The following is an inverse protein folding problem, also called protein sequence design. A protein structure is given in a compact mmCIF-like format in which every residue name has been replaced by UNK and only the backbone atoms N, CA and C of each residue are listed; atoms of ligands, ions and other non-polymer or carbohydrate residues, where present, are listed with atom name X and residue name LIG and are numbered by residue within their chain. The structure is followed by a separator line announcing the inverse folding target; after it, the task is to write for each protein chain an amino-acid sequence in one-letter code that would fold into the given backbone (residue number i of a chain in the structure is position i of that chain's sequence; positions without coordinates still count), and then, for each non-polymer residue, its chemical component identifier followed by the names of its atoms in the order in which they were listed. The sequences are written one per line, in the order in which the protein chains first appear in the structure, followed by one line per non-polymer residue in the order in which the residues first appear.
data_IF_809959973293
#
_entry.id   IF_809959973293
#
_cell.length_a   1.000
_cell.length_b   1.000
_cell.length_c   1.000
_cell.angle_alpha   90.00
_cell.angle_beta   90.00
_cell.angle_gamma   90.00
#
_symmetry.space_group_name_H-M   'P 1'
#
loop_
_entity.id
_entity.type
_entity.pdbx_description
1 polymer ?
#
# COMPACT_ATOMS: atom_id res chain seq x y z
N UNK A 1 12.84 19.42 13.58
CA UNK A 1 12.40 18.82 15.43
C UNK A 1 11.49 17.58 14.59
N UNK A 2 11.58 16.47 14.85
CA UNK A 2 10.13 15.28 14.66
C UNK A 2 8.88 15.91 15.47
N UNK A 3 7.99 15.68 15.01
CA UNK A 3 6.52 15.73 15.11
C UNK A 3 6.17 14.96 16.63
N UNK A 4 6.43 15.10 17.48
CA UNK A 4 5.72 14.11 18.60
C UNK A 4 4.04 14.36 18.45
N UNK A 5 3.46 13.25 18.76
CA UNK A 5 2.24 13.40 18.97
C UNK A 5 1.34 14.09 19.41
N UNK A 6 2.32 14.98 20.40
CA UNK A 6 1.45 16.50 21.22
C UNK A 6 1.96 17.59 21.03
N UNK A 7 2.48 17.44 19.63
CA UNK A 7 2.76 18.82 18.92
C UNK A 7 1.46 19.27 18.18
N UNK A 8 0.97 20.88 18.92
CA UNK A 8 0.13 21.53 18.78
C UNK A 8 -0.43 21.62 17.23
N UNK A 9 0.79 21.72 16.25
CA UNK A 9 0.83 21.51 15.00
C UNK A 9 0.00 20.63 14.34
N UNK A 10 0.40 19.09 15.04
CA UNK A 10 -0.58 17.98 14.83
C UNK A 10 -2.05 17.91 15.15
N UNK A 11 -2.22 18.43 16.59
CA UNK A 11 -3.73 18.75 16.85
C UNK A 11 -4.34 19.92 15.69
N UNK A 12 -3.79 20.92 15.54
CA UNK A 12 -4.95 21.60 15.55
C UNK A 12 -4.74 21.69 13.21
N UNK A 13 -3.63 21.10 13.12
CA UNK A 13 -3.50 21.31 11.79
C UNK A 13 -3.96 19.35 11.15
N UNK A 14 -3.00 18.97 10.99
CA UNK A 14 -3.17 17.18 10.42
C UNK A 14 -4.41 16.37 11.13
N UNK A 15 -5.16 16.74 12.40
CA UNK A 15 -6.59 16.45 13.08
C UNK A 15 -7.71 16.68 11.66
N UNK A 16 -7.98 18.19 11.86
CA UNK A 16 -9.25 19.08 11.42
C UNK A 16 -9.01 18.63 9.53
N UNK A 17 -7.77 18.64 8.92
CA UNK A 17 -7.20 18.28 7.82
C UNK A 17 -7.86 16.77 7.16
N UNK A 18 -7.46 16.12 7.95
CA UNK A 18 -7.83 15.21 7.88
C UNK A 18 -9.36 14.43 7.79
N UNK A 19 -10.06 14.80 8.77
CA UNK A 19 -11.64 15.09 8.96
C UNK A 19 -12.07 16.10 8.35
N UNK A 20 -11.74 16.59 7.43
CA UNK A 20 -12.00 17.55 6.45
C UNK A 20 -12.26 16.63 5.08
N UNK A 21 -11.18 15.86 4.84
CA UNK A 21 -10.92 15.12 3.69
C UNK A 21 -11.44 13.69 3.97
N UNK A 22 -11.79 13.67 5.17
CA UNK A 22 -12.71 12.04 5.29
C UNK A 22 -14.25 12.48 4.94
N UNK A 23 -15.01 13.58 5.21
CA UNK A 23 -15.72 14.10 5.07
C UNK A 23 -16.44 14.47 3.74
N UNK A 24 -15.40 14.85 2.83
CA UNK A 24 -15.38 15.51 1.78
C UNK A 24 -15.35 14.35 0.97
N UNK A 25 -14.70 13.03 1.23
CA UNK A 25 -14.56 11.82 0.42
C UNK A 25 -16.38 11.40 0.76
N UNK A 26 -17.07 11.20 2.02
CA UNK A 26 -18.52 10.79 2.07
C UNK A 26 -19.05 11.56 1.43
N UNK A 27 -19.04 12.65 0.20
CA UNK A 27 -19.85 12.91 -0.29
C UNK A 27 -19.90 11.89 -1.96
N UNK A 28 -19.17 11.47 -1.87
CA UNK A 28 -18.88 10.94 -3.50
C UNK A 28 -19.84 9.44 -3.37
N UNK A 29 -20.03 9.12 -4.39
CA UNK A 29 -20.59 7.79 -4.82
C UNK A 29 -20.40 6.26 -4.32
N UNK A 30 -20.79 5.47 -3.64
CA UNK A 30 -20.12 4.68 -2.93
C UNK A 30 -19.46 2.97 -3.81
N UNK A 31 -19.38 3.62 -5.22
CA UNK A 31 -18.89 2.85 -5.81
C UNK A 31 -17.34 3.00 -5.97
N UNK A 32 -16.91 4.38 -5.79
CA UNK A 32 -15.77 4.61 -5.85
C UNK A 32 -14.93 5.18 -4.38
N UNK A 33 -15.89 5.35 -3.34
CA UNK A 33 -15.50 5.86 -2.46
C UNK A 33 -14.27 4.68 -1.59
N UNK A 34 -14.49 2.95 -1.74
CA UNK A 34 -13.07 2.01 -1.36
C UNK A 34 -12.03 2.75 -1.54
N UNK A 35 -11.71 2.55 -3.02
CA UNK A 35 -10.50 3.11 -3.08
C UNK A 35 -9.78 4.44 -3.25
N UNK A 36 -10.78 5.46 -3.28
CA UNK A 36 -10.19 6.80 -2.88
C UNK A 36 -9.56 6.90 -1.34
N UNK A 37 -10.71 5.97 -0.52
CA UNK A 37 -10.81 6.20 1.26
C UNK A 37 -9.11 5.44 1.24
N UNK A 38 -9.08 4.74 0.62
CA UNK A 38 -7.25 3.72 0.62
C UNK A 38 -6.22 4.87 0.69
N UNK A 39 -6.71 5.00 -1.00
CA UNK A 39 -5.47 6.44 -1.03
C UNK A 39 -5.46 7.61 -0.34
N UNK A 40 -6.33 8.09 0.26
CA UNK A 40 -6.65 9.19 1.34
C UNK A 40 -6.06 8.78 2.39
N UNK A 41 -6.23 7.76 2.89
CA UNK A 41 -5.46 6.81 4.02
C UNK A 41 -3.56 6.36 3.79
N UNK A 42 -3.57 6.18 3.15
CA UNK A 42 -2.38 5.88 2.54
C UNK A 42 -1.57 7.68 2.17
N UNK A 43 -2.10 8.51 1.62
CA UNK A 43 -1.93 10.03 1.19
C UNK A 43 -1.36 10.70 2.91
N UNK A 44 -2.15 10.42 3.67
CA UNK A 44 -2.60 10.93 4.97
C UNK A 44 -1.74 10.40 6.24
N UNK A 45 -0.82 9.21 6.11
CA UNK A 45 -0.28 8.72 6.97
C UNK A 45 0.86 8.77 5.98
N UNK A 46 1.39 9.36 5.08
CA UNK A 46 2.74 9.57 4.20
C UNK A 46 2.98 11.03 4.56
N UNK A 47 1.68 11.64 4.47
CA UNK A 47 1.95 12.99 5.30
C UNK A 47 2.60 13.68 6.33
N UNK A 48 1.52 12.71 7.48
CA UNK A 48 1.96 12.65 8.62
C UNK A 48 3.85 12.18 8.92
N UNK A 49 3.81 11.08 8.22
CA UNK A 49 5.35 10.71 8.12
C UNK A 49 6.03 11.43 7.59
N UNK A 50 5.51 12.30 6.63
CA UNK A 50 6.35 13.33 5.68
C UNK A 50 7.08 14.65 6.85
N UNK A 51 5.89 14.95 7.87
CA UNK A 51 6.70 16.14 8.59
C UNK A 51 7.47 15.76 10.07
N UNK A 52 7.83 15.01 10.11
CA UNK A 52 8.59 14.16 10.75
C UNK A 52 10.42 14.23 11.32
N UNK A 53 10.58 14.32 9.54
CA UNK A 53 12.05 13.90 8.45
C UNK A 53 11.84 13.37 7.65
N UNK A 54 11.94 14.45 6.56
CA UNK A 54 12.33 13.84 4.75
C UNK A 54 12.59 12.74 4.67
N UNK A 55 13.97 12.37 5.27
CA UNK A 55 14.71 11.87 4.63
C UNK A 55 13.92 10.08 5.05
N UNK A 56 13.38 9.76 5.95
CA UNK A 56 13.09 8.77 6.35
C UNK A 56 11.56 8.39 5.45
N UNK A 57 10.84 8.97 4.79
CA UNK A 57 9.44 8.80 3.95
C UNK A 57 10.24 8.93 2.76
N UNK A 58 11.02 9.28 2.10
CA UNK A 58 11.99 9.17 0.55
C UNK A 58 11.65 7.15 0.58
N UNK A 59 12.81 7.04 1.54
CA UNK A 59 12.98 5.76 1.79
C UNK A 59 11.76 4.58 1.92
N UNK A 60 11.09 4.90 2.60
CA UNK A 60 10.10 4.32 3.01
C UNK A 60 9.27 3.81 1.85
N UNK A 61 8.72 5.30 1.42
CA UNK A 61 8.16 5.30 -0.11
C UNK A 61 8.46 4.13 -1.33
N UNK A 62 9.70 4.72 -1.70
CA UNK A 62 10.61 4.38 -2.24
C UNK A 62 10.96 2.50 -2.30
N UNK A 63 10.98 2.07 -0.72
CA UNK A 63 11.02 0.54 -0.23
C UNK A 63 9.53 -0.14 -0.77
N UNK A 64 8.38 0.70 -0.44
CA UNK A 64 6.73 0.48 -0.77
C UNK A 64 6.86 0.13 -2.05
N UNK A 65 7.01 0.84 -3.05
CA UNK A 65 7.45 1.05 -4.90
C UNK A 65 8.30 -0.34 -4.78
N UNK A 66 9.34 -0.35 -4.54
CA UNK A 66 10.16 -1.22 -4.89
C UNK A 66 9.91 -2.84 -4.35
N UNK A 67 8.96 -2.55 -3.38
CA UNK A 67 8.42 -3.72 -2.21
C UNK A 67 7.51 -4.47 -3.64
N UNK A 68 6.87 -3.62 -3.94
CA UNK A 68 5.08 -3.73 -4.40
C UNK A 68 5.57 -4.32 -5.98
N UNK A 69 6.55 -3.71 -6.81
CA UNK A 69 7.06 -4.05 -8.00
C UNK A 69 7.75 -5.47 -7.71
N UNK A 70 8.50 -6.17 -7.04
CA UNK A 70 8.95 -7.45 -6.54
C UNK A 70 7.94 -8.16 -6.76
N UNK A 71 6.81 -7.97 -5.72
CA UNK A 71 6.01 -8.45 -5.56
C UNK A 71 5.05 -8.76 -6.32
N UNK A 72 4.85 -7.55 -7.65
CA UNK A 72 3.87 -8.14 -8.63
C UNK A 72 4.69 -9.02 -9.81
N UNK A 73 6.19 -9.03 -9.60
CA UNK A 73 7.20 -10.18 -10.56
C UNK A 73 6.65 -11.37 -9.76
N UNK A 74 6.98 -11.93 -8.59
CA UNK A 74 6.97 -12.83 -8.02
C UNK A 74 5.52 -13.34 -8.12
N UNK A 75 4.21 -12.58 -8.37
CA UNK A 75 3.29 -13.07 -8.71
C UNK A 75 2.94 -14.08 -9.96
N UNK A 76 3.80 -13.56 -10.81
CA UNK A 76 4.10 -13.88 -12.05
C UNK A 76 4.85 -15.16 -12.16
N UNK A 77 6.35 -15.16 -11.22
CA UNK A 77 6.81 -16.14 -10.94
C UNK A 77 6.40 -17.38 -10.83
N UNK A 78 5.29 -17.55 -9.30
CA UNK A 78 4.79 -18.29 -8.85
C UNK A 78 3.88 -19.16 -9.74
N UNK A 79 2.73 -18.36 -10.74
CA UNK A 79 2.04 -18.56 -11.51
C UNK A 79 3.01 -19.72 -12.99
N UNK A 80 4.06 -19.20 -13.23
CA UNK A 80 4.76 -20.47 -13.88
C UNK A 80 5.87 -21.28 -12.81
N UNK A 81 5.61 -21.40 -11.53
CA UNK A 81 6.45 -22.31 -10.58
C UNK A 81 5.26 -23.32 -10.59
N UNK A 82 3.52 -22.77 -10.09
CA UNK A 82 2.62 -23.70 -10.23
C UNK A 82 2.17 -24.51 -11.42
N UNK A 83 2.64 -24.01 -13.03
CA UNK A 83 2.43 -24.57 -14.09
C UNK A 83 3.64 -25.60 -14.23
N UNK A 84 4.81 -25.65 -14.01
CA UNK A 84 6.00 -26.62 -13.88
C UNK A 84 5.61 -27.42 -12.84
N UNK A 85 5.32 -27.76 -11.91
CA UNK A 85 5.15 -28.14 -10.72
C UNK A 85 3.56 -29.38 -11.20
N UNK A 86 2.44 -28.95 -12.02
CA UNK A 86 1.47 -29.44 -12.81
C UNK A 86 2.03 -30.42 -13.58
N UNK A 87 3.09 -29.33 -14.61
CA UNK A 87 3.36 -30.21 -15.47
C UNK A 87 4.30 -31.58 -15.42
N UNK A 88 4.97 -31.27 -13.72
CA UNK A 88 5.75 -32.34 -13.52
C UNK A 88 5.23 -33.84 -13.25
N UNK A 89 4.48 -33.25 -12.38
CA UNK A 89 3.21 -34.70 -11.79
C UNK A 89 2.14 -34.85 -12.99
N UNK A 90 1.92 -34.46 -13.88
CA UNK A 90 1.20 -34.99 -15.26
C UNK A 90 2.33 -36.04 -15.51
N UNK A 91 3.21 -35.88 -15.82
CA UNK A 91 4.41 -36.17 -16.94
C UNK A 91 4.62 -37.91 -15.66
N UNK A 92 4.53 -37.62 -14.15
CA UNK A 92 5.18 -39.22 -13.45
C UNK A 92 3.89 -40.07 -13.85
N UNK A 93 2.44 -39.42 -13.79
CA UNK A 93 1.28 -40.48 -13.52
C UNK A 93 1.07 -40.57 -15.36
N UNK A 94 1.49 -40.05 -16.51
CA UNK A 94 1.26 -40.59 -17.60
C UNK A 94 2.89 -41.90 -17.46
N UNK A 95 3.68 -41.71 -16.74
CA UNK A 95 4.62 -42.90 -16.47
C UNK A 95 4.44 -44.09 -16.20
N UNK A 96 3.00 -44.19 -15.55
CA UNK A 96 2.79 -45.50 -14.18
C UNK A 96 1.62 -46.13 -15.15
N UNK A 97 1.82 -46.40 -16.35
CA UNK A 97 0.80 -46.88 -16.93
C UNK A 97 1.38 -47.72 -18.61
#
# INVERSE_FOLDING_TARGET
MPMLFNSVTFLFFFLPVSLIAYYLLGLLPFRWRMSLQNLLLVGLSLVFFAWGGLDAVTFLVALIIVNYLVGLLSLKFRKILLAGVVCNVGRFSALNI
#
